data_IF_274887593109
#
_entry.id   IF_274887593109
#
_cell.length_a   1.000
_cell.length_b   1.000
_cell.length_c   1.000
_cell.angle_alpha   90.00
_cell.angle_beta   90.00
_cell.angle_gamma   90.00
#
_symmetry.space_group_name_H-M   'P 1'
#
loop_
_entity.id
_entity.type
_entity.pdbx_description
1 polymer ?
#
# COMPACT_ATOMS: atom_id res chain seq x y z
N UNK A 1 -18.51 15.00 8.51
CA UNK A 1 -18.09 14.31 7.39
C UNK A 1 -18.33 13.03 7.57
N UNK A 2 -18.16 12.42 6.40
CA UNK A 2 -18.26 11.22 6.18
C UNK A 2 -16.95 10.70 5.18
N UNK A 3 -16.44 9.14 5.83
CA UNK A 3 -15.63 8.70 4.43
C UNK A 3 -15.37 9.36 2.98
N UNK A 4 -16.47 9.03 2.86
CA UNK A 4 -17.06 9.82 1.27
C UNK A 4 -16.64 11.39 0.89
N UNK A 5 -16.72 12.04 2.19
CA UNK A 5 -16.47 13.58 2.06
C UNK A 5 -14.95 13.68 1.62
N UNK A 6 -14.21 13.10 2.89
CA UNK A 6 -12.87 12.82 2.91
C UNK A 6 -12.01 12.63 1.49
N UNK A 7 -12.88 11.52 0.67
CA UNK A 7 -12.74 11.52 -0.97
C UNK A 7 -12.58 12.62 -1.23
N UNK A 8 -13.75 12.99 -1.97
CA UNK A 8 -13.82 14.26 -1.90
C UNK A 8 -13.05 15.34 -1.58
N UNK A 9 -12.65 16.11 -0.50
CA UNK A 9 -12.12 16.92 -0.45
C UNK A 9 -10.26 16.40 -0.91
N UNK A 10 -9.85 15.01 -0.96
CA UNK A 10 -9.01 14.68 -0.97
C UNK A 10 -8.59 14.04 -2.02
N UNK A 11 -9.30 14.69 -3.30
CA UNK A 11 -9.06 13.84 -4.81
C UNK A 11 -8.36 14.36 -5.33
N UNK A 12 -8.15 16.02 -5.55
CA UNK A 12 -6.78 16.15 -6.21
C UNK A 12 -5.53 15.56 -6.15
N UNK A 13 -5.05 15.25 -4.82
CA UNK A 13 -4.15 15.04 -4.37
C UNK A 13 -3.72 13.69 -4.42
N UNK A 14 -4.31 12.71 -4.28
CA UNK A 14 -4.48 11.50 -4.84
C UNK A 14 -4.63 11.33 -5.97
N UNK A 15 -5.33 11.68 -6.84
CA UNK A 15 -5.15 11.74 -8.28
C UNK A 15 -3.64 11.95 -8.37
N UNK A 16 -3.05 13.25 -8.09
CA UNK A 16 -1.70 13.45 -8.09
C UNK A 16 -0.42 12.73 -7.56
N UNK A 17 -0.86 11.57 -5.98
CA UNK A 17 0.10 10.61 -5.72
C UNK A 17 0.17 9.33 -6.55
N UNK A 18 -1.00 9.10 -7.59
CA UNK A 18 -1.15 7.52 -7.99
C UNK A 18 -0.65 8.11 -9.50
N UNK A 19 -1.07 8.99 -9.69
CA UNK A 19 0.31 9.14 -11.14
C UNK A 19 1.45 9.89 -10.84
N UNK A 20 1.91 9.86 -10.00
CA UNK A 20 3.15 10.75 -9.89
C UNK A 20 4.45 9.75 -9.16
N UNK A 21 3.79 9.38 -7.76
CA UNK A 21 4.26 8.55 -7.04
C UNK A 21 5.20 7.08 -7.99
N UNK A 22 4.66 6.63 -9.01
CA UNK A 22 5.41 5.52 -9.71
C UNK A 22 6.54 6.27 -10.74
N UNK A 23 6.34 7.44 -10.94
CA UNK A 23 7.62 8.27 -11.22
C UNK A 23 8.99 8.21 -10.42
N UNK A 24 9.24 7.99 -8.80
CA UNK A 24 9.87 8.32 -8.06
C UNK A 24 10.10 7.31 -7.95
N UNK A 25 10.24 5.65 -8.08
CA UNK A 25 10.74 4.60 -7.44
C UNK A 25 12.53 4.73 -6.94
N UNK A 26 12.20 3.79 -5.75
CA UNK A 26 13.97 3.98 -5.12
C UNK A 26 14.03 2.25 -5.03
N UNK A 27 13.22 1.47 -5.70
CA UNK A 27 13.44 0.14 -5.72
C UNK A 27 12.97 -0.19 -7.15
N UNK A 28 13.53 -1.46 -7.36
CA UNK A 28 13.17 -2.08 -8.40
C UNK A 28 11.81 -2.59 -8.36
N UNK A 29 10.91 -1.80 -9.83
CA UNK A 29 9.65 -2.32 -9.91
C UNK A 29 9.98 -3.74 -11.26
N UNK A 30 9.80 -4.91 -10.35
CA UNK A 30 9.54 -5.89 -11.40
C UNK A 30 8.09 -6.82 -10.88
N UNK A 31 7.57 -6.50 -12.24
CA UNK A 31 6.12 -7.11 -12.74
C UNK A 31 7.05 -8.81 -12.53
N UNK A 32 6.16 -9.92 -11.60
CA UNK A 32 6.67 -11.27 -11.14
C UNK A 32 5.32 -11.97 -11.26
N UNK A 33 5.31 -12.60 -12.83
CA UNK A 33 4.34 -13.81 -13.40
C UNK A 33 4.96 -15.06 -13.66
N UNK A 34 4.05 -15.87 -13.15
CA UNK A 34 4.45 -17.45 -13.44
C UNK A 34 2.96 -17.92 -13.63
N UNK A 35 2.94 -19.20 -14.18
CA UNK A 35 2.44 -20.28 -15.20
C UNK A 35 2.72 -21.28 -14.55
N UNK A 36 1.91 -22.18 -13.45
CA UNK A 36 2.14 -23.68 -13.60
C UNK A 36 0.51 -24.30 -14.64
N UNK A 37 1.40 -25.13 -15.00
CA UNK A 37 0.45 -26.11 -15.51
C UNK A 37 0.50 -27.64 -15.09
N UNK A 38 -0.98 -27.34 -13.92
CA UNK A 38 -1.01 -28.99 -13.31
C UNK A 38 -0.83 -30.03 -13.58
N UNK A 39 -1.53 -30.29 -15.00
CA UNK A 39 -0.85 -31.70 -15.88
C UNK A 39 0.62 -32.31 -16.14
N UNK A 40 1.02 -31.11 -16.61
CA UNK A 40 2.61 -31.35 -16.70
C UNK A 40 3.60 -31.07 -16.06
N UNK A 41 3.13 -30.63 -14.50
CA UNK A 41 4.15 -30.23 -13.75
C UNK A 41 4.91 -28.89 -13.54
N UNK A 42 5.00 -28.67 -14.97
CA UNK A 42 5.78 -27.48 -15.34
C UNK A 42 5.52 -26.15 -15.22
N UNK A 43 6.75 -25.00 -14.52
CA UNK A 43 6.95 -24.01 -14.25
C UNK A 43 7.17 -23.00 -14.93
N UNK A 44 6.55 -22.17 -15.89
CA UNK A 44 7.44 -21.08 -16.45
C UNK A 44 7.12 -19.69 -15.60
N UNK A 45 7.96 -19.42 -15.20
CA UNK A 45 8.60 -17.87 -14.58
C UNK A 45 8.93 -16.33 -15.62
N UNK A 46 8.01 -15.73 -15.18
CA UNK A 46 8.52 -14.67 -16.37
C UNK A 46 8.63 -13.45 -15.30
N UNK A 47 10.02 -12.72 -15.35
CA UNK A 47 10.32 -11.24 -14.78
C UNK A 47 10.46 -10.36 -15.46
N UNK A 48 9.55 -9.93 -15.60
CA UNK A 48 9.67 -8.49 -16.78
C UNK A 48 10.95 -7.70 -16.19
N UNK A 49 11.82 -7.77 -16.61
CA UNK A 49 12.95 -6.39 -16.46
C UNK A 49 12.11 -5.43 -17.43
N UNK A 50 12.09 -4.29 -16.85
CA UNK A 50 11.60 -3.10 -17.81
C UNK A 50 12.65 -2.59 -18.09
N UNK A 51 13.34 -2.34 -19.26
CA UNK A 51 14.56 -2.04 -19.57
C UNK A 51 14.00 -0.63 -20.52
N UNK A 52 14.08 0.50 -19.84
CA UNK A 52 13.44 1.83 -20.66
C UNK A 52 14.85 2.63 -21.01
N UNK A 53 14.72 1.98 -22.21
CA UNK A 53 15.56 3.18 -23.27
C UNK A 53 14.97 4.64 -23.35
N UNK A 54 15.13 5.17 -22.29
CA UNK A 54 14.96 6.61 -22.56
C UNK A 54 15.82 7.13 -20.96
N UNK A 55 15.45 8.54 -20.62
CA UNK A 55 15.48 9.05 -19.70
C UNK A 55 14.39 8.64 -18.61
N UNK A 56 15.27 7.80 -17.72
CA UNK A 56 14.22 6.94 -16.69
C UNK A 56 13.04 8.15 -15.78
N UNK A 57 12.04 7.24 -15.31
CA UNK A 57 11.52 8.18 -14.38
C UNK A 57 12.22 8.83 -13.48
N UNK A 58 13.28 8.16 -12.90
CA UNK A 58 13.94 8.58 -11.61
C UNK A 58 14.61 9.68 -12.25
N UNK A 59 15.46 9.83 -13.30
CA UNK A 59 15.71 10.93 -14.28
C UNK A 59 14.84 12.13 -14.35
N UNK A 60 13.75 12.03 -14.68
CA UNK A 60 12.68 13.08 -14.50
C UNK A 60 12.27 13.61 -13.14
N UNK A 61 12.37 12.48 -12.65
CA UNK A 61 12.02 13.18 -10.91
C UNK A 61 13.50 13.96 -10.43
N UNK A 62 14.50 13.21 -10.41
CA UNK A 62 15.82 13.55 -10.16
C UNK A 62 15.75 15.32 -10.87
N UNK A 63 15.38 15.59 -12.04
CA UNK A 63 15.33 17.14 -12.77
C UNK A 63 13.77 17.80 -12.14
N UNK A 64 13.34 17.26 -11.83
CA UNK A 64 11.76 18.12 -11.53
C UNK A 64 12.22 18.11 -10.23
N UNK A 65 12.75 17.19 -9.46
CA UNK A 65 12.43 17.40 -7.87
C UNK A 65 11.13 17.40 -7.10
N UNK A 66 10.13 16.65 -7.44
CA UNK A 66 9.01 16.55 -7.10
C UNK A 66 8.61 15.89 -5.99
N UNK A 67 9.65 15.16 -4.90
CA UNK A 67 9.41 14.22 -3.71
C UNK A 67 8.68 15.45 -2.74
N UNK A 68 9.56 16.75 -2.50
CA UNK A 68 8.92 17.89 -2.01
C UNK A 68 7.07 17.88 -1.62
N UNK A 69 6.73 18.52 -3.55
CA UNK A 69 5.50 18.34 -3.63
C UNK A 69 4.74 17.36 -3.33
N UNK A 70 5.43 15.90 -3.20
CA UNK A 70 4.73 14.46 -3.25
C UNK A 70 4.32 14.10 -1.56
N UNK A 71 5.22 14.64 -0.74
CA UNK A 71 5.62 14.77 0.79
C UNK A 71 4.29 15.43 0.90
N UNK A 72 4.03 17.10 0.65
CA UNK A 72 3.26 18.13 0.82
C UNK A 72 1.90 17.11 0.55
N UNK A 73 1.64 16.97 -0.32
CA UNK A 73 0.09 15.96 -1.16
C UNK A 73 -0.45 14.85 -0.06
N UNK A 74 0.86 13.84 0.14
CA UNK A 74 0.34 12.85 1.19
C UNK A 74 0.15 13.65 2.50
N UNK A 75 1.00 14.77 3.15
CA UNK A 75 0.91 15.10 4.45
C UNK A 75 -0.87 15.55 4.21
N UNK A 76 -1.38 16.31 3.16
CA UNK A 76 -2.75 16.80 3.49
C UNK A 76 -3.40 15.87 3.13
N UNK A 77 -3.31 14.73 2.44
CA UNK A 77 -4.19 13.59 2.51
C UNK A 77 -4.61 12.90 3.87
N UNK A 78 -3.36 12.45 4.37
CA UNK A 78 -3.05 12.34 6.09
C UNK A 78 -3.53 12.65 7.14
N UNK A 79 -3.67 14.45 6.72
CA UNK A 79 -4.47 15.46 7.38
C UNK A 79 -6.08 15.13 7.20
N UNK A 80 -6.38 15.07 6.29
CA UNK A 80 -7.67 14.84 6.49
C UNK A 80 -8.33 13.66 6.66
N UNK A 81 -7.75 13.00 6.68
CA UNK A 81 -7.88 11.62 7.35
C UNK A 81 -7.87 11.23 8.89
N UNK A 82 -7.20 11.69 9.45
CA UNK A 82 -7.04 12.48 10.51
C UNK A 82 -8.19 12.78 11.09
N UNK A 83 -8.54 14.28 10.65
CA UNK A 83 -10.07 15.03 10.64
C UNK A 83 -10.72 14.00 10.22
N UNK A 84 -11.46 12.80 9.68
CA UNK A 84 -12.11 12.42 9.58
C UNK A 84 -12.39 10.98 10.63
N UNK A 85 -11.23 11.11 10.97
CA UNK A 85 -11.41 9.98 12.31
C UNK A 85 -11.60 10.64 13.45
N UNK A 86 -11.17 11.74 13.66
CA UNK A 86 -11.47 12.69 14.93
C UNK A 86 -12.97 12.82 15.06
N UNK A 87 -13.66 13.06 13.65
CA UNK A 87 -14.76 13.54 13.65
C UNK A 87 -16.38 12.47 13.96
N UNK A 88 -15.50 10.85 13.21
CA UNK A 88 -16.39 9.73 13.32
C UNK A 88 -16.57 9.39 15.03
N UNK A 89 -15.46 10.15 15.57
CA UNK A 89 -15.73 9.62 17.48
C UNK A 89 -16.53 10.68 18.15
N UNK A 90 -16.91 11.55 17.43
CA UNK A 90 -17.96 13.23 17.89
C UNK A 90 -16.27 14.59 18.08
N UNK A 91 -15.50 13.78 17.56
CA UNK A 91 -14.53 15.44 18.40
C UNK A 91 -14.50 15.91 17.40
N UNK A 92 -14.89 17.52 18.03
CA UNK A 92 -15.15 18.85 17.01
C UNK A 92 -13.98 19.82 17.31
N UNK A 93 -13.85 20.30 15.74
CA UNK A 93 -13.38 21.89 15.80
C UNK A 93 -12.78 22.56 16.83
N UNK A 94 -11.79 22.45 17.24
CA UNK A 94 -11.24 24.51 18.00
C UNK A 94 -10.95 25.20 17.77
N UNK A 95 -11.34 25.14 16.42
CA UNK A 95 -11.67 27.14 15.55
C UNK A 95 -12.44 26.60 14.43
N UNK A 96 -13.09 27.66 14.60
CA UNK A 96 -14.31 28.37 12.92
C UNK A 96 -13.83 27.74 11.76
N UNK A 97 -12.44 27.85 11.51
CA UNK A 97 -12.11 27.22 10.87
C UNK A 97 -11.62 25.60 10.25
N UNK A 98 -11.72 24.96 11.11
CA UNK A 98 -11.59 23.32 11.60
C UNK A 98 -10.58 23.20 12.40
N UNK A 99 -9.99 21.87 12.48
CA UNK A 99 -8.85 21.51 13.61
C UNK A 99 -7.63 22.26 13.56
N UNK A 100 -7.25 22.98 14.59
CA UNK A 100 -5.90 23.45 14.56
C UNK A 100 -5.24 22.26 14.49
N UNK A 101 -3.39 22.74 13.83
CA UNK A 101 -2.27 21.52 14.20
C UNK A 101 -2.22 21.16 15.28
N UNK A 102 -2.42 22.06 16.73
CA UNK A 102 -1.85 21.71 17.17
C UNK A 102 -3.20 21.15 18.66
N UNK A 103 -3.80 20.98 17.79
CA UNK A 103 -5.09 20.29 18.66
C UNK A 103 -5.05 18.81 18.01
N UNK A 104 -4.60 18.90 16.61
CA UNK A 104 -4.45 17.44 15.65
C UNK A 104 -3.59 16.84 16.31
N UNK A 105 -2.56 17.15 16.55
CA UNK A 105 -1.50 17.09 17.01
C UNK A 105 -1.34 15.83 19.22
N UNK A 106 -2.62 17.05 19.29
CA UNK A 106 -2.58 16.43 20.55
C UNK A 106 -3.66 15.08 20.56
N UNK A 107 -4.56 15.13 19.84
CA UNK A 107 -5.69 13.38 19.29
C UNK A 107 -4.52 12.63 19.07
N UNK A 108 -3.90 13.14 18.15
CA UNK A 108 -3.21 11.74 17.18
C UNK A 108 -2.08 11.28 18.13
N UNK A 109 -1.68 11.96 19.63
CA UNK A 109 -1.22 11.79 20.39
C UNK A 109 -1.46 10.50 21.80
N UNK A 110 -2.65 10.78 21.81
CA UNK A 110 -3.58 10.33 22.41
C UNK A 110 -4.45 9.59 21.97
N UNK A 111 -4.23 9.07 20.58
CA UNK A 111 -4.49 7.97 19.52
C UNK A 111 -6.13 7.79 19.38
N UNK A 112 -7.10 9.45 19.68
CA UNK A 112 -8.34 9.32 19.49
C UNK A 112 -8.54 9.07 18.07
N UNK A 113 -9.82 8.08 18.03
CA UNK A 113 -10.29 8.29 16.24
C UNK A 113 -10.19 6.86 15.87
N UNK A 114 -9.43 6.08 16.02
CA UNK A 114 -8.82 4.71 15.28
C UNK A 114 -10.05 3.98 14.66
N UNK A 115 -9.89 4.20 13.69
CA UNK A 115 -10.66 3.78 12.65
C UNK A 115 -11.19 2.03 12.77
N UNK A 116 -11.88 1.68 13.28
CA UNK A 116 -12.72 0.17 13.68
C UNK A 116 -11.86 -0.98 12.14
N UNK A 117 -11.96 -0.18 10.83
CA UNK A 117 -11.37 -0.98 9.96
C UNK A 117 -9.68 -1.25 10.03
N UNK A 118 -8.61 -0.55 10.83
CA UNK A 118 -7.42 -0.60 10.94
C UNK A 118 -7.42 -1.47 12.24
N UNK A 119 -6.25 -1.85 12.65
CA UNK A 119 -5.40 -2.50 13.71
C UNK A 119 -4.79 -1.54 14.60
N UNK A 120 -5.13 -1.83 15.60
CA UNK A 120 -4.95 -0.68 17.01
C UNK A 120 -3.40 -0.08 16.63
N UNK A 121 -2.62 -1.21 16.26
CA UNK A 121 -0.73 -0.83 16.58
C UNK A 121 -0.53 0.06 14.92
N UNK A 122 -1.17 -0.58 13.89
CA UNK A 122 -1.65 0.32 13.17
C UNK A 122 -1.33 1.64 12.90
N UNK A 123 -3.04 1.93 13.74
CA UNK A 123 -3.16 3.25 13.71
C UNK A 123 -2.24 4.04 14.62
N UNK A 124 -1.63 3.47 15.93
CA UNK A 124 -0.69 4.23 16.63
C UNK A 124 0.57 4.67 15.61
N UNK A 125 0.99 3.69 14.76
CA UNK A 125 2.26 4.15 13.91
C UNK A 125 1.49 5.29 12.78
N UNK A 126 0.18 5.13 12.43
CA UNK A 126 0.12 6.45 11.58
C UNK A 126 -0.11 7.61 12.14
N UNK A 127 -0.67 7.96 13.73
CA UNK A 127 -0.92 9.23 14.40
C UNK A 127 0.66 9.37 15.21
N UNK A 128 1.39 8.44 15.21
CA UNK A 128 2.50 9.22 15.76
C UNK A 128 3.64 9.80 14.47
N UNK A 129 2.98 8.74 13.34
CA UNK A 129 4.38 9.09 12.09
C UNK A 129 3.40 10.78 11.79
N UNK A 130 2.38 10.76 12.13
CA UNK A 130 1.43 12.60 11.68
C UNK A 130 2.34 13.43 12.59
N UNK A 131 1.80 13.00 13.94
CA UNK A 131 2.49 13.90 15.21
C UNK A 131 3.64 14.32 14.91
N UNK A 132 4.98 13.11 14.17
CA UNK A 132 6.37 13.34 14.69
C UNK A 132 6.37 14.40 12.90
N UNK A 133 5.70 14.24 11.82
CA UNK A 133 6.20 14.59 10.35
C UNK A 133 5.50 15.76 10.55
N UNK A 134 4.59 16.77 11.42
CA UNK A 134 3.74 17.82 11.27
C UNK A 134 4.82 19.19 11.45
N UNK A 135 5.94 19.13 11.95
CA UNK A 135 6.99 20.31 11.82
C UNK A 135 7.93 20.28 10.66
N UNK A 136 8.10 19.08 9.76
CA UNK A 136 8.25 18.25 8.61
C UNK A 136 7.40 19.58 7.41
N UNK A 137 5.81 18.99 7.55
CA UNK A 137 5.07 20.11 7.01
C UNK A 137 4.89 21.62 6.88
N UNK A 138 5.61 21.91 8.05
CA UNK A 138 5.22 23.65 8.41
C UNK A 138 6.38 23.88 7.62
N UNK A 139 7.62 23.79 7.36
CA UNK A 139 9.19 23.35 6.91
C UNK A 139 8.73 23.32 5.59
N UNK A 140 7.74 22.56 4.73
CA UNK A 140 7.37 22.38 3.19
C UNK A 140 6.31 23.17 2.99
N UNK A 141 5.29 24.56 3.73
CA UNK A 141 4.26 24.82 3.50
C UNK A 141 5.06 26.24 3.75
N UNK A 142 6.35 26.80 4.20
CA UNK A 142 6.92 27.54 4.37
C UNK A 142 8.63 27.58 3.58
N UNK A 143 8.42 27.09 2.68
CA UNK A 143 9.60 26.44 1.58
C UNK A 143 10.62 26.37 2.03
N UNK A 144 10.88 26.21 3.23
CA UNK A 144 12.32 25.74 3.95
C UNK A 144 12.84 24.47 4.20
N UNK A 145 11.86 23.66 3.33
CA UNK A 145 12.90 22.51 2.87
C UNK A 145 14.17 22.67 1.14
N UNK A 146 14.74 21.28 1.31
CA UNK A 146 15.84 21.16 0.42
C UNK A 146 16.16 19.43 0.15
N UNK A 147 16.35 19.11 -0.86
CA UNK A 147 16.60 17.87 -0.71
C UNK A 147 18.49 17.76 -0.88
N UNK A 148 18.83 16.81 -0.53
CA UNK A 148 20.47 17.31 -1.02
C UNK A 148 20.47 15.82 -1.91
N UNK A 149 21.76 15.60 -2.05
CA UNK A 149 22.70 14.46 -3.40
C UNK A 149 21.83 13.52 -3.15
N UNK A 150 21.88 12.59 -1.74
CA UNK A 150 20.68 11.67 -1.65
C UNK A 150 19.41 11.37 -1.93
N UNK A 151 18.75 12.34 -2.41
CA UNK A 151 17.42 12.93 -2.29
C UNK A 151 16.38 12.71 -0.41
N UNK A 152 17.38 13.02 0.09
CA UNK A 152 16.64 12.82 1.50
C UNK A 152 16.07 14.21 2.19
N UNK A 153 15.15 14.52 2.27
CA UNK A 153 14.50 15.40 2.78
C UNK A 153 14.90 16.75 3.61
N UNK A 154 15.40 17.59 4.08
CA UNK A 154 15.74 17.98 4.93
C UNK A 154 15.39 19.45 5.27
N UNK A 155 14.27 19.34 6.37
CA UNK A 155 13.54 20.86 6.83
C UNK A 155 14.13 21.51 7.69
N UNK A 156 13.79 22.44 8.23
CA UNK A 156 13.87 23.59 9.37
C UNK A 156 12.54 23.83 10.13
N UNK A 157 12.81 23.79 11.69
CA UNK A 157 11.98 24.36 12.25
C UNK A 157 11.66 25.96 11.98
N UNK A 158 11.02 26.44 13.44
CA UNK A 158 10.36 27.51 13.06
C UNK A 158 11.52 28.52 13.36
N UNK A 159 12.31 28.10 14.42
CA UNK A 159 13.41 28.53 15.26
C UNK A 159 15.26 28.49 14.14
N UNK A 160 14.70 28.20 13.37
CA UNK A 160 15.65 27.37 12.17
C UNK A 160 16.71 26.76 12.46
N UNK A 161 16.68 25.58 13.48
CA UNK A 161 16.99 24.20 13.73
C UNK A 161 16.79 23.34 12.63
N UNK A 162 17.17 22.31 12.70
CA UNK A 162 17.63 21.09 11.56
C UNK A 162 16.42 20.43 12.16
N UNK A 163 15.79 19.93 11.36
CA UNK A 163 14.36 18.82 11.23
C UNK A 163 14.98 17.17 11.53
N UNK A 164 14.89 16.39 11.75
CA UNK A 164 15.36 14.91 11.71
C UNK A 164 15.03 14.89 9.99
N UNK A 165 16.28 14.55 8.96
CA UNK A 165 16.36 14.23 7.68
C UNK A 165 15.09 13.13 7.47
N UNK A 166 14.16 12.56 6.46
CA UNK A 166 13.74 11.99 5.60
C UNK A 166 14.22 11.17 4.91
N UNK A 167 14.66 10.09 4.83
CA UNK A 167 15.53 9.44 3.59
C UNK A 167 14.36 8.85 2.08
N UNK A 168 15.13 9.15 0.69
CA UNK A 168 14.26 8.84 -0.27
C UNK A 168 13.44 7.29 -0.13
N UNK A 169 13.59 6.69 0.86
CA UNK A 169 12.94 5.54 1.35
C UNK A 169 11.80 5.56 1.82
N UNK A 170 11.94 6.53 2.80
CA UNK A 170 10.62 7.23 3.74
C UNK A 170 9.95 7.80 3.57
N UNK A 171 10.24 8.70 2.23
CA UNK A 171 9.43 9.34 1.47
C UNK A 171 8.67 8.60 0.74
N UNK A 172 9.03 7.95 0.22
CA UNK A 172 8.23 6.77 -0.73
C UNK A 172 7.35 5.99 0.12
N UNK A 173 7.55 5.22 1.29
CA UNK A 173 6.80 4.45 2.08
C UNK A 173 5.91 5.33 2.94
N UNK A 174 6.38 6.62 3.23
CA UNK A 174 4.89 7.63 3.74
C UNK A 174 3.95 7.74 2.37
N UNK A 175 4.38 7.97 1.31
CA UNK A 175 3.23 8.15 0.04
C UNK A 175 2.49 6.90 -0.16
N UNK A 176 3.23 5.85 0.28
CA UNK A 176 1.84 4.30 -0.12
C UNK A 176 1.29 4.06 1.03
N UNK A 177 1.95 4.55 2.02
CA UNK A 177 0.97 4.39 3.44
C UNK A 177 0.14 5.27 3.29
N UNK A 178 0.07 6.43 2.75
CA UNK A 178 -1.04 7.45 2.48
C UNK A 178 -2.15 7.00 1.53
N UNK A 179 -1.59 6.65 0.64
CA UNK A 179 -2.55 6.22 -0.43
C UNK A 179 -3.13 4.55 0.02
N UNK A 180 -2.73 3.77 0.67
CA UNK A 180 -3.39 2.65 0.84
C UNK A 180 -3.98 3.24 2.16
N UNK A 181 -3.87 3.70 3.15
CA UNK A 181 -5.01 4.24 4.52
C UNK A 181 -6.54 4.89 3.50
N UNK A 182 -6.17 5.66 2.37
CA UNK A 182 -7.16 6.85 1.48
C UNK A 182 -7.85 5.20 0.94
N UNK A 183 -7.57 4.12 0.44
CA UNK A 183 -8.29 2.77 -0.19
C UNK A 183 -9.07 1.97 1.02
N UNK A 184 -7.98 2.00 2.17
CA UNK A 184 -8.84 1.65 2.99
C UNK A 184 -10.38 2.31 3.61
N UNK A 185 -9.95 3.46 3.68
CA UNK A 185 -11.40 4.82 4.15
C UNK A 185 -12.58 4.71 3.32
N UNK A 186 -11.96 4.65 1.77
CA UNK A 186 -12.74 4.43 0.70
C UNK A 186 -14.10 2.95 0.98
N UNK A 187 -13.40 1.60 0.94
CA UNK A 187 -13.71 0.27 1.36
C UNK A 187 -14.32 0.50 2.68
N UNK A 188 -13.99 1.17 3.35
CA UNK A 188 -14.16 1.07 4.84
C UNK A 188 -13.43 -0.88 5.53
N UNK A 189 -13.20 -0.65 4.66
CA UNK A 189 -11.93 -2.30 5.97
C UNK A 189 -10.65 -2.30 5.21
N UNK A 190 -9.91 -2.88 5.90
CA UNK A 190 -8.39 -3.57 5.44
C UNK A 190 -8.57 -5.44 5.73
N UNK A 191 -8.23 -5.57 4.42
CA UNK A 191 -7.76 -6.89 4.17
C UNK A 191 -6.46 -7.23 4.87
N UNK A 192 -6.21 -8.67 4.77
CA UNK A 192 -5.12 -8.73 5.11
C UNK A 192 -3.66 -8.26 4.40
N UNK A 193 -3.64 -8.29 3.10
CA UNK A 193 -2.63 -7.35 2.17
C UNK A 193 -2.60 -6.05 2.42
N UNK A 194 -3.97 -5.08 2.66
CA UNK A 194 -3.57 -3.78 3.28
C UNK A 194 -3.05 -3.82 4.53
N UNK A 195 -3.66 -4.50 5.61
CA UNK A 195 -2.64 -4.36 6.71
C UNK A 195 -1.45 -4.83 6.55
N UNK A 196 -0.80 -5.63 5.91
CA UNK A 196 -0.05 -5.87 6.08
C UNK A 196 1.20 -4.83 5.50
N UNK A 197 0.80 -4.19 4.07
CA UNK A 197 1.54 -3.22 3.11
C UNK A 197 1.61 -2.18 3.76
N UNK A 198 0.37 -1.87 4.69
CA UNK A 198 0.55 -0.70 5.99
C UNK A 198 1.69 -0.78 6.95
N UNK A 199 2.18 -1.76 7.49
CA UNK A 199 2.75 -2.69 8.28
C UNK A 199 4.03 -2.78 7.92
N UNK A 200 4.38 -2.90 6.57
CA UNK A 200 5.89 -3.20 5.65
C UNK A 200 6.10 -1.49 5.93
N UNK A 201 5.60 -0.28 5.16
CA UNK A 201 5.58 0.87 5.25
C UNK A 201 5.75 1.68 6.33
N UNK A 202 5.21 1.41 7.06
CA UNK A 202 5.48 2.40 8.76
C UNK A 202 6.55 1.37 9.44
N UNK A 203 7.08 0.18 8.98
CA UNK A 203 7.98 -0.10 9.59
C UNK A 203 9.29 0.36 9.19
N UNK A 204 9.15 0.89 7.59
CA UNK A 204 10.18 1.51 7.20
C UNK A 204 10.10 3.22 7.56
N UNK A 205 9.58 3.48 7.94
CA UNK A 205 8.77 4.71 8.90
C UNK A 205 9.11 4.57 10.65
N UNK A 206 9.90 3.50 10.84
CA UNK A 206 10.42 2.85 12.54
C UNK A 206 10.50 4.23 12.89
N UNK A 207 11.82 4.74 12.53
CA UNK A 207 12.65 5.81 13.13
C UNK A 207 12.02 7.41 13.59
N UNK A 208 10.33 7.49 12.77
CA UNK A 208 9.95 8.50 13.13
C UNK A 208 8.92 8.51 14.38
N UNK A 209 8.05 6.64 13.88
CA UNK A 209 6.95 6.83 14.71
C UNK A 209 7.38 5.77 16.65
N UNK A 210 8.40 5.43 16.62
CA UNK A 210 8.96 4.23 17.55
C UNK A 210 8.18 3.01 17.70
N UNK A 211 7.28 2.91 17.03
CA UNK A 211 6.37 1.51 17.18
C UNK A 211 6.60 0.50 16.66
N UNK A 212 6.54 -0.92 16.96
CA UNK A 212 7.26 -2.08 16.58
C UNK A 212 5.50 -2.91 15.69
N UNK A 213 5.83 -3.02 14.49
CA UNK A 213 5.02 -3.68 13.90
C UNK A 213 4.85 -4.84 13.43
N UNK A 214 4.02 -6.20 13.91
CA UNK A 214 3.66 -7.37 13.51
C UNK A 214 4.32 -7.28 12.04
N UNK A 215 5.12 -8.43 11.76
CA UNK A 215 5.56 -8.80 10.38
C UNK A 215 6.59 -7.41 9.50
N UNK A 216 8.29 -8.05 10.04
CA UNK A 216 9.32 -7.23 9.45
C UNK A 216 9.12 -7.30 7.80
N UNK A 217 7.82 -7.32 7.32
CA UNK A 217 7.82 -8.21 5.84
C UNK A 217 8.72 -6.79 4.87
N UNK A 218 9.32 -7.35 3.81
CA UNK A 218 9.50 -6.22 2.66
C UNK A 218 8.20 -5.98 2.54
N UNK A 219 8.40 -4.23 2.76
CA UNK A 219 7.01 -3.96 1.51
C UNK A 219 6.21 -4.33 0.80
N UNK A 220 5.35 -4.29 0.14
CA UNK A 220 4.65 -4.99 -1.30
C UNK A 220 5.06 -4.15 -2.23
N UNK A 221 6.24 -4.32 -2.66
CA UNK A 221 6.52 -3.61 -4.29
C UNK A 221 5.56 -4.22 -5.60
N UNK A 222 5.36 -5.06 -5.21
CA UNK A 222 4.86 -5.96 -6.39
C UNK A 222 4.34 -7.29 -5.63
N UNK A 223 2.80 -7.41 -6.07
CA UNK A 223 2.08 -8.74 -5.86
C UNK A 223 2.29 -9.29 -6.56
N UNK A 224 2.91 -10.85 -6.74
CA UNK A 224 3.46 -11.44 -8.07
C UNK A 224 2.25 -12.10 -8.03
N UNK A 225 1.89 -12.33 -9.88
CA UNK A 225 0.66 -13.32 -10.33
C UNK A 225 0.54 -14.66 -10.25
N UNK A 226 0.34 -15.50 -10.17
CA UNK A 226 0.41 -17.25 -10.78
C UNK A 226 -1.11 -17.20 -11.61
N UNK A 227 -0.56 -18.05 -12.34
CA UNK A 227 -1.78 -18.62 -13.25
C UNK A 227 -1.93 -19.72 -13.45
N UNK A 228 -2.53 -21.13 -13.06
CA UNK A 228 -2.53 -22.13 -12.78
C UNK A 228 -3.71 -22.55 -14.10
N UNK A 229 -2.97 -23.45 -14.85
CA UNK A 229 -3.78 -24.05 -15.79
C UNK A 229 -3.76 -25.19 -14.97
N UNK A 230 -5.74 -25.83 -15.30
CA UNK A 230 -6.23 -26.63 -14.70
C UNK A 230 -6.67 -27.17 -15.87
N UNK A 231 -7.14 -28.83 -15.46
CA UNK A 231 -8.05 -29.57 -16.80
C UNK A 231 -9.18 -30.39 -15.83
N UNK A 232 -10.51 -30.51 -16.86
CA UNK A 232 -11.64 -31.28 -16.18
C UNK A 232 -10.92 -32.38 -15.67
N UNK A 233 -12.09 -32.96 -14.59
CA UNK A 233 -11.57 -34.55 -14.08
C UNK A 233 -12.46 -35.07 -15.25
N UNK A 234 -12.20 -36.43 -14.80
CA UNK A 234 -12.14 -37.28 -16.08
C UNK A 234 -13.88 -37.87 -15.60
N UNK A 235 -14.53 -37.18 -14.52
CA UNK A 235 -15.88 -37.78 -14.36
C UNK A 235 -16.51 -36.57 -14.68
N UNK A 236 -15.82 -35.29 -15.24
CA UNK A 236 -16.42 -34.39 -15.15
C UNK A 236 -17.25 -33.72 -14.38
N UNK A 237 -17.04 -33.80 -13.03
CA UNK A 237 -17.50 -33.24 -11.60
C UNK A 237 -16.68 -32.03 -11.74
N UNK A 238 -15.94 -31.44 -12.38
CA UNK A 238 -15.32 -29.93 -12.48
C UNK A 238 -14.12 -29.71 -12.23
N UNK A 239 -13.32 -28.68 -11.74
CA UNK A 239 -11.95 -28.99 -11.37
C UNK A 239 -11.16 -29.31 -10.35
N UNK A 240 -10.22 -30.09 -10.19
CA UNK A 240 -9.58 -30.15 -8.91
C UNK A 240 -8.55 -28.94 -8.84
N UNK A 241 -8.57 -28.33 -8.13
CA UNK A 241 -7.08 -27.47 -7.33
C UNK A 241 -6.83 -27.99 -6.23
N UNK A 242 -5.27 -28.72 -6.38
CA UNK A 242 -4.28 -29.13 -5.15
C UNK A 242 -4.15 -27.61 -4.70
N UNK A 243 -4.23 -27.38 -3.74
CA UNK A 243 -3.70 -26.45 -3.04
C UNK A 243 -2.22 -26.16 -2.29
N UNK A 244 -2.46 -27.15 -1.37
CA UNK A 244 -1.14 -27.42 -1.19
C UNK A 244 0.07 -27.81 -2.12
N UNK A 245 0.03 -28.37 -3.32
CA UNK A 245 0.84 -28.51 -3.98
C UNK A 245 1.18 -27.10 -5.13
N UNK A 246 0.00 -26.36 -5.15
CA UNK A 246 -0.01 -25.00 -5.72
C UNK A 246 1.22 -24.44 -4.96
N UNK A 247 1.16 -23.85 -3.72
CA UNK A 247 1.84 -23.15 -2.92
C UNK A 247 3.04 -24.27 -2.96
N UNK A 248 3.41 -24.90 -2.99
CA UNK A 248 5.22 -25.53 -2.80
C UNK A 248 5.99 -25.04 -4.21
N UNK A 249 5.03 -24.50 -5.33
CA UNK A 249 5.13 -24.68 -6.52
C UNK A 249 5.42 -23.25 -7.02
N UNK A 250 5.12 -22.07 -5.93
CA UNK A 250 5.00 -21.03 -6.47
C UNK A 250 6.92 -20.89 -6.27
N UNK A 251 7.14 -19.83 -7.15
CA UNK A 251 8.47 -19.60 -7.50
C UNK A 251 9.25 -18.34 -6.54
N UNK A 252 8.16 -17.87 -6.12
CA UNK A 252 8.59 -16.38 -5.09
C UNK A 252 8.51 -17.30 -3.64
N UNK A 253 9.23 -17.98 -3.53
CA UNK A 253 10.09 -18.13 -2.13
C UNK A 253 10.18 -17.23 -1.46
N UNK A 254 9.28 -16.56 -0.15
CA UNK A 254 8.79 -16.14 0.68
C UNK A 254 8.02 -14.83 0.42
N UNK A 255 7.45 -14.93 -1.01
CA UNK A 255 6.73 -13.82 -1.05
C UNK A 255 5.19 -13.99 -0.02
N UNK A 256 4.65 -13.27 0.81
CA UNK A 256 3.53 -13.22 1.54
C UNK A 256 2.44 -13.35 0.49
N UNK A 257 2.44 -12.73 -0.33
CA UNK A 257 0.80 -12.49 -0.93
C UNK A 257 1.20 -12.95 -2.82
N UNK A 258 -0.07 -13.86 -3.15
CA UNK A 258 0.53 -14.17 -4.19
C UNK A 258 -1.22 -13.82 -4.92
N UNK A 259 -1.61 -12.94 -6.39
CA UNK A 259 -2.51 -13.00 -6.82
C UNK A 259 -2.21 -14.38 -7.79
N UNK A 260 -4.01 -14.90 -7.34
CA UNK A 260 -4.34 -16.68 -8.11
C UNK A 260 -4.88 -16.33 -9.43
N UNK A 261 -4.34 -16.71 -10.66
CA UNK A 261 -5.67 -16.91 -11.93
C UNK A 261 -5.38 -18.42 -11.68
N UNK A 262 -7.23 -18.77 -12.04
CA UNK A 262 -7.24 -19.97 -12.80
C UNK A 262 -7.66 -20.10 -13.84
N UNK A 263 -7.07 -20.89 -15.17
CA UNK A 263 -7.50 -20.91 -16.48
C UNK A 263 -7.36 -22.59 -16.85
N UNK A 264 -9.05 -22.50 -17.20
CA UNK A 264 -9.45 -23.76 -17.43
C UNK A 264 -8.65 -24.19 -19.18
N UNK A 265 -8.26 -24.93 -18.85
CA UNK A 265 -7.78 -25.77 -20.43
C UNK A 265 -8.81 -25.94 -21.61
N UNK A 266 -9.85 -26.36 -21.19
CA UNK A 266 -11.32 -26.32 -22.38
C UNK A 266 -12.47 -25.61 -22.33
N UNK A 267 -11.99 -24.69 -21.15
CA UNK A 267 -12.53 -22.92 -21.37
C UNK A 267 -11.74 -21.86 -21.65
N UNK A 268 -11.22 -21.51 -22.58
CA UNK A 268 -10.35 -20.48 -23.10
C UNK A 268 -11.15 -19.13 -22.41
N UNK A 269 -10.74 -17.87 -22.18
CA UNK A 269 -11.39 -16.49 -21.86
C UNK A 269 -12.26 -17.05 -20.63
N UNK A 270 -12.23 -17.80 -19.61
CA UNK A 270 -13.10 -18.03 -18.65
C UNK A 270 -11.79 -18.22 -17.77
N UNK A 271 -11.53 -17.42 -17.14
CA UNK A 271 -10.56 -17.41 -15.82
C UNK A 271 -11.54 -16.81 -14.63
N UNK A 272 -10.84 -17.53 -13.33
CA UNK A 272 -11.40 -17.05 -11.53
C UNK A 272 -10.31 -16.56 -11.25
N UNK A 273 -10.38 -15.26 -10.93
CA UNK A 273 -8.98 -14.91 -9.42
C UNK A 273 -9.86 -15.23 -8.05
N UNK A 274 -8.52 -14.89 -7.69
CA UNK A 274 -8.80 -15.07 -5.96
C UNK A 274 -7.34 -14.53 -5.41
N UNK A 275 -7.06 -14.88 -4.12
CA UNK A 275 -6.04 -14.56 -3.54
C UNK A 275 -5.23 -15.65 -3.21
N UNK A 276 -3.78 -16.27 -3.16
CA UNK A 276 -3.22 -17.63 -3.26
C UNK A 276 -3.66 -17.83 -1.75
N UNK A 277 -3.20 -16.45 -0.90
CA UNK A 277 -3.22 -16.81 1.05
C UNK A 277 -4.71 -16.62 1.84
N UNK A 278 -5.92 -16.83 1.02
CA UNK A 278 -7.20 -16.89 1.19
C UNK A 278 -7.48 -18.03 0.66
N UNK A 279 -7.02 -18.98 -0.17
CA UNK A 279 -7.37 -20.07 -0.28
C UNK A 279 -7.18 -21.51 0.87
N UNK A 280 -8.03 -22.57 0.53
CA UNK A 280 -7.69 -23.28 2.19
C UNK A 280 -6.79 -24.39 1.62
N UNK A 281 -6.23 -24.60 3.08
CA UNK A 281 -5.28 -26.03 2.82
C UNK A 281 -5.43 -27.07 2.76
N UNK A 282 -6.54 -27.21 1.56
CA UNK A 282 -6.63 -28.53 1.01
C UNK A 282 -6.97 -28.53 -0.36
N UNK A 283 -6.91 -29.96 -0.52
CA UNK A 283 -8.07 -29.94 -2.31
C UNK A 283 -9.55 -29.43 -2.38
N UNK A 284 -9.73 -28.53 -3.33
CA UNK A 284 -10.86 -27.99 -3.68
C UNK A 284 -11.20 -28.79 -4.96
N UNK A 285 -12.66 -28.81 -4.97
CA UNK A 285 -13.42 -28.92 -6.32
C UNK A 285 -14.18 -27.86 -6.89
N UNK A 286 -13.62 -27.27 -8.12
CA UNK A 286 -14.30 -25.74 -8.44
C UNK A 286 -15.07 -26.35 -9.70
N UNK A 287 -16.62 -25.61 -9.57
CA UNK A 287 -17.39 -25.09 -10.35
C UNK A 287 -17.41 -24.13 -11.12
N UNK A 288 -16.93 -23.08 -12.54
CA UNK A 288 -16.75 -22.52 -13.10
C UNK A 288 -17.88 -21.62 -12.94
N UNK A 289 -19.18 -22.37 -12.94
CA UNK A 289 -20.22 -21.67 -12.95
C UNK A 289 -21.05 -20.90 -11.46
N UNK A 290 -19.88 -21.65 -10.66
CA UNK A 290 -20.58 -21.27 -8.98
C UNK A 290 -19.50 -21.45 -8.26
N UNK A 291 -18.27 -20.53 -8.67
CA UNK A 291 -16.86 -20.52 -8.20
C UNK A 291 -16.68 -20.26 -6.36
N UNK A 292 -16.11 -21.07 -5.89
CA UNK A 292 -15.83 -20.34 -4.48
C UNK A 292 -16.00 -18.88 -4.06
N UNK A 293 -16.10 -18.58 -2.94
CA UNK A 293 -16.26 -16.92 -2.75
C UNK A 293 -14.87 -16.49 -2.56
N UNK A 294 -13.78 -16.92 -2.07
CA UNK A 294 -12.48 -17.12 -2.61
C UNK A 294 -11.61 -16.47 -3.34
N UNK A 295 -12.41 -17.15 -4.93
CA UNK A 295 -11.87 -17.34 -6.16
C UNK A 295 -13.25 -16.85 -7.46
N UNK A 296 -13.13 -15.40 -8.22
CA UNK A 296 -14.18 -15.24 -7.68
C UNK A 296 -13.76 -14.29 -9.71
#
# INVERSE_FOLDING_TARGET
MSWTDFKTDAALELDLLQRAAPLVPTRGSGDARATLDIATGKIHAAVSVVDFLGPSAESCVGLLRIRPLLIGAAWKVLDLFLEEAFRQVGEQPDQSRGFSIKHKRKLARDFVGAPAFLPQDVWQAVALTYDQTADLRDSLVHRRVHLDGADTLIGRDSKGGKLRPMSAAEQEAFVHAVLRLAEAADHQRSDLRTVADLSAQFSTLKALHKVALPGTGTPIESIPELTVIVDPESDGSGYLLDMPYIRTRTPWQGSLYCDLIVTFRDRPGQNLHGHLEEAPEKIVLVDPGQPPSWLA
#
